data_IF_210264068692
#
_entry.id   IF_210264068692
#
_cell.length_a   1.000
_cell.length_b   1.000
_cell.length_c   1.000
_cell.angle_alpha   90.00
_cell.angle_beta   90.00
_cell.angle_gamma   90.00
#
_symmetry.space_group_name_H-M   'P 1'
#
loop_
_entity.id
_entity.type
_entity.pdbx_description
1 polymer ?
#
# COMPACT_ATOMS: atom_id res chain seq x y z
N UNK A 1 -17.07 -64.63 -4.09
CA UNK A 1 -17.97 -64.14 -4.61
C UNK A 1 -18.04 -62.12 -3.08
N UNK A 2 -18.39 -62.84 -1.94
CA UNK A 2 -18.83 -61.55 -1.48
C UNK A 2 -17.71 -60.57 -1.15
N UNK A 3 -16.37 -61.08 -0.65
CA UNK A 3 -15.10 -60.56 0.06
C UNK A 3 -14.63 -59.55 -1.24
N UNK A 4 -15.14 -59.87 -2.55
CA UNK A 4 -14.90 -58.91 -3.33
C UNK A 4 -15.85 -57.55 -3.93
N UNK A 5 -17.21 -57.79 -3.50
CA UNK A 5 -18.08 -56.67 -3.64
C UNK A 5 -17.73 -56.16 -2.21
N UNK A 6 -17.29 -56.48 -0.96
CA UNK A 6 -16.99 -55.80 0.31
C UNK A 6 -16.43 -54.97 -0.24
N UNK A 7 -14.93 -55.38 -0.88
CA UNK A 7 -13.83 -54.48 -1.40
C UNK A 7 -14.28 -53.00 -1.96
N UNK A 8 -14.92 -53.46 -3.14
CA UNK A 8 -15.87 -52.24 -4.23
C UNK A 8 -16.49 -51.26 -2.94
N UNK A 9 -17.54 -51.90 -2.82
CA UNK A 9 -18.32 -50.79 -1.26
C UNK A 9 -17.39 -50.15 -0.38
N UNK A 10 -15.94 -50.53 -0.39
CA UNK A 10 -15.23 -49.81 0.86
C UNK A 10 -14.49 -49.00 0.19
N UNK A 11 -13.95 -48.89 -1.24
CA UNK A 11 -13.36 -48.40 -2.02
C UNK A 11 -14.06 -47.39 -2.87
N UNK A 12 -15.80 -47.90 -2.72
CA UNK A 12 -16.68 -46.54 -3.32
C UNK A 12 -16.83 -45.19 -2.24
N UNK A 13 -16.99 -45.73 -1.08
CA UNK A 13 -17.24 -45.04 0.20
C UNK A 13 -15.59 -43.95 0.51
N UNK A 14 -15.10 -45.09 0.25
CA UNK A 14 -13.77 -43.69 0.72
C UNK A 14 -13.51 -42.88 -0.60
N UNK A 15 -14.06 -43.61 -1.76
CA UNK A 15 -13.76 -42.18 -3.22
C UNK A 15 -14.72 -41.35 -3.15
N UNK A 16 -15.86 -41.48 -2.34
CA UNK A 16 -17.06 -40.56 -1.83
C UNK A 16 -16.72 -40.02 -0.86
N UNK A 17 -16.01 -40.10 -0.18
CA UNK A 17 -16.06 -39.44 1.12
C UNK A 17 -14.37 -38.42 0.40
N UNK A 18 -13.32 -38.39 -0.60
CA UNK A 18 -12.53 -38.11 -1.08
C UNK A 18 -12.69 -37.17 -2.20
N UNK A 19 -13.98 -36.92 -2.96
CA UNK A 19 -15.01 -35.82 -3.37
C UNK A 19 -15.10 -34.75 -2.96
N UNK A 20 -16.35 -35.71 -1.29
CA UNK A 20 -17.06 -34.74 -0.54
C UNK A 20 -15.24 -33.54 -0.01
N UNK A 21 -14.58 -34.23 0.79
CA UNK A 21 -13.48 -33.50 0.75
C UNK A 21 -12.94 -32.83 0.18
N UNK A 22 -12.58 -32.71 -1.28
CA UNK A 22 -11.88 -32.63 -2.33
C UNK A 22 -13.02 -31.19 -2.96
N UNK A 23 -14.35 -31.36 -2.51
CA UNK A 23 -15.23 -30.26 -2.79
C UNK A 23 -15.17 -29.13 -1.69
N UNK A 24 -15.57 -29.56 -0.57
CA UNK A 24 -15.04 -28.60 0.53
C UNK A 24 -13.71 -27.68 0.73
N UNK A 25 -12.91 -28.11 0.43
CA UNK A 25 -11.72 -27.40 0.32
C UNK A 25 -11.39 -26.36 -0.90
N UNK A 26 -12.13 -26.54 -1.90
CA UNK A 26 -12.14 -26.17 -2.99
C UNK A 26 -13.82 -24.35 -2.56
N UNK A 27 -14.37 -25.24 -1.86
CA UNK A 27 -15.19 -24.23 -1.79
C UNK A 27 -15.05 -23.06 -0.29
N UNK A 28 -13.96 -23.10 0.65
CA UNK A 28 -13.11 -22.96 1.55
C UNK A 28 -12.32 -22.15 1.02
N UNK A 29 -11.54 -22.44 -0.18
CA UNK A 29 -10.26 -21.95 -0.64
C UNK A 29 -10.39 -20.48 -1.77
N UNK A 30 -11.86 -20.76 -2.16
CA UNK A 30 -12.69 -19.46 -2.92
C UNK A 30 -13.49 -18.67 -2.32
N UNK A 31 -13.89 -19.15 -1.05
CA UNK A 31 -14.39 -18.04 -0.25
C UNK A 31 -13.73 -17.67 0.65
N UNK A 32 -12.28 -18.09 1.30
CA UNK A 32 -11.08 -17.34 1.53
C UNK A 32 -10.00 -16.48 0.41
N UNK A 33 -10.33 -16.81 -0.85
CA UNK A 33 -9.51 -15.82 -2.15
C UNK A 33 -11.12 -14.63 -1.89
N UNK A 34 -11.91 -14.51 -2.01
CA UNK A 34 -13.30 -13.41 -2.20
C UNK A 34 -13.28 -12.52 -0.90
N UNK A 35 -12.66 -13.04 0.52
CA UNK A 35 -12.42 -12.25 1.71
C UNK A 35 -11.48 -11.55 1.37
N UNK A 36 -10.19 -12.06 1.20
CA UNK A 36 -8.79 -11.47 1.52
C UNK A 36 -9.32 -10.34 0.06
N UNK A 37 -9.71 -10.70 -0.94
CA UNK A 37 -10.19 -9.69 -2.23
C UNK A 37 -11.09 -8.72 -1.59
N UNK A 38 -12.18 -8.94 -0.90
CA UNK A 38 -12.58 -7.62 -0.13
C UNK A 38 -11.89 -7.09 0.41
N UNK A 39 -10.85 -7.51 1.59
CA UNK A 39 -10.31 -6.82 2.61
C UNK A 39 -9.16 -5.89 1.66
N UNK A 40 -8.59 -6.25 0.51
CA UNK A 40 -7.74 -6.04 -0.01
C UNK A 40 -8.01 -4.85 -0.65
N UNK A 41 -9.41 -4.97 -2.02
CA UNK A 41 -9.99 -3.45 -2.33
C UNK A 41 -10.28 -2.76 -1.05
N UNK A 42 -10.77 -2.65 -0.10
CA UNK A 42 -11.10 -1.80 1.04
C UNK A 42 -9.65 -1.52 1.34
N UNK A 43 -8.66 -1.79 1.79
CA UNK A 43 -7.78 -1.38 2.24
C UNK A 43 -6.93 -0.34 1.23
N UNK A 44 -6.66 -0.99 -0.35
CA UNK A 44 -5.87 -0.27 -0.85
C UNK A 44 -7.32 1.19 -1.39
N UNK A 45 -8.37 1.06 -1.55
CA UNK A 45 -8.96 2.22 -1.36
C UNK A 45 -9.04 3.16 -0.77
N UNK A 46 -8.46 2.97 0.94
CA UNK A 46 -8.52 3.60 1.97
C UNK A 46 -6.63 4.41 2.04
N UNK A 47 -5.86 3.48 1.39
CA UNK A 47 -4.60 3.47 0.64
C UNK A 47 -4.64 4.81 -0.62
N UNK A 48 -5.06 4.88 -1.41
CA UNK A 48 -5.50 5.65 -2.88
C UNK A 48 -6.28 6.84 -2.50
N UNK A 49 -7.70 6.83 -1.18
CA UNK A 49 -8.06 7.69 -1.20
C UNK A 49 -7.31 8.89 -0.20
N UNK A 50 -6.29 8.65 0.65
CA UNK A 50 -6.04 9.71 1.54
C UNK A 50 -4.70 10.27 1.35
N UNK A 51 -4.01 9.06 0.08
CA UNK A 51 -2.99 9.62 -1.06
C UNK A 51 -3.62 10.97 -2.02
N UNK A 52 -4.65 10.69 -2.55
CA UNK A 52 -5.48 11.50 -2.73
C UNK A 52 -5.77 12.72 -2.32
N UNK A 53 -6.49 12.63 -1.03
CA UNK A 53 -6.59 13.95 -0.15
C UNK A 53 -5.16 14.92 -0.20
N UNK A 54 -4.15 13.74 0.29
CA UNK A 54 -2.66 14.67 0.55
C UNK A 54 -2.46 15.51 -0.59
N UNK A 55 -2.65 14.84 -2.03
CA UNK A 55 -2.42 15.30 -3.60
C UNK A 55 -3.11 16.44 -3.40
N UNK A 56 -4.48 16.91 -3.22
CA UNK A 56 -5.18 17.74 -4.13
C UNK A 56 -5.64 18.73 -2.75
N UNK A 57 -4.66 18.56 -1.68
CA UNK A 57 -4.73 19.78 -0.84
C UNK A 57 -3.48 20.55 -0.79
N UNK A 58 -3.26 20.74 -2.08
CA UNK A 58 -2.17 21.46 -2.86
C UNK A 58 -2.23 23.16 -2.72
N UNK A 59 -3.16 23.48 -2.69
CA UNK A 59 -3.96 24.97 -2.27
C UNK A 59 -3.98 25.34 -0.54
N UNK A 60 -3.75 24.56 -0.15
CA UNK A 60 -3.42 24.58 1.58
C UNK A 60 -1.57 25.02 2.39
N UNK A 61 -1.70 26.56 2.46
CA UNK A 61 -0.71 26.58 3.11
C UNK A 61 0.31 25.97 4.26
N UNK A 62 1.27 26.10 4.29
CA UNK A 62 2.07 25.53 4.75
C UNK A 62 1.65 25.62 6.02
N UNK A 63 0.83 25.18 6.92
CA UNK A 63 0.47 24.99 8.66
C UNK A 63 0.76 24.03 9.44
N UNK A 64 0.36 24.00 10.79
CA UNK A 64 1.03 22.89 11.82
C UNK A 64 -0.77 22.32 11.66
N UNK A 65 -1.45 22.69 11.44
CA UNK A 65 -2.91 21.95 10.81
C UNK A 65 -2.98 21.01 9.81
N UNK A 66 -2.55 22.02 9.08
CA UNK A 66 -2.49 21.39 7.62
C UNK A 66 -1.10 19.62 7.78
N UNK A 67 -0.32 19.82 8.65
CA UNK A 67 0.73 19.03 8.91
C UNK A 67 0.48 17.54 9.57
N UNK A 68 -0.75 18.46 10.41
CA UNK A 68 -1.20 17.28 11.49
C UNK A 68 -2.19 16.23 10.87
N UNK A 69 -2.77 17.19 9.61
CA UNK A 69 -4.06 16.57 8.94
C UNK A 69 -3.14 15.24 8.31
N UNK A 70 -2.00 15.52 7.52
CA UNK A 70 -1.30 14.23 6.36
C UNK A 70 -0.77 13.84 7.33
N UNK A 71 -0.38 13.90 8.93
CA UNK A 71 0.21 13.19 9.81
C UNK A 71 -1.29 12.15 9.87
N UNK A 72 -2.27 12.17 10.31
CA UNK A 72 -3.24 11.19 10.38
C UNK A 72 -3.78 10.47 9.05
N UNK A 73 -3.28 11.11 7.83
CA UNK A 73 -3.67 10.59 6.13
C UNK A 73 -2.77 9.05 6.48
N UNK A 74 -1.16 10.17 6.54
CA UNK A 74 0.05 8.87 6.49
C UNK A 74 -0.37 7.30 7.07
N UNK A 75 -0.77 7.73 8.56
CA UNK A 75 -0.73 6.49 9.64
C UNK A 75 -2.08 6.03 9.15
N UNK A 76 -3.05 6.35 8.50
CA UNK A 76 -3.94 5.58 7.80
C UNK A 76 -3.59 4.80 6.73
N UNK A 77 -2.98 5.34 5.73
CA UNK A 77 -1.92 4.98 4.18
C UNK A 77 -1.20 3.97 5.03
N UNK A 78 -0.18 3.76 5.98
CA UNK A 78 0.87 2.96 6.32
C UNK A 78 -0.24 1.61 6.88
N UNK A 79 -1.22 2.02 8.13
CA UNK A 79 -2.05 0.50 8.27
C UNK A 79 -2.15 -0.02 7.27
N UNK A 80 -2.70 0.91 6.17
CA UNK A 80 -3.54 -0.40 5.17
C UNK A 80 -2.64 -0.74 4.09
N UNK A 81 -1.31 -0.45 4.27
CA UNK A 81 -0.73 -0.76 3.34
C UNK A 81 0.22 -2.09 3.93
N UNK A 82 0.60 -2.02 5.04
CA UNK A 82 1.17 -3.15 5.64
C UNK A 82 -0.28 -4.33 5.63
N UNK A 83 -1.45 -4.18 5.22
CA UNK A 83 -2.33 -5.28 4.76
C UNK A 83 -2.40 -5.53 3.69
N UNK A 84 -2.21 -4.54 2.82
CA UNK A 84 -1.69 -4.97 1.19
C UNK A 84 -0.46 -5.35 1.06
N UNK A 85 0.42 -5.24 1.40
CA UNK A 85 1.96 -5.47 1.53
C UNK A 85 1.96 -7.18 1.69
N UNK A 86 1.84 -7.63 2.69
CA UNK A 86 1.18 -8.95 3.32
C UNK A 86 0.31 -9.89 2.03
N UNK A 87 -0.78 -9.20 2.09
CA UNK A 87 -1.68 -10.18 1.53
C UNK A 87 -1.38 -10.19 0.05
N UNK A 88 -0.35 -9.45 -0.88
CA UNK A 88 0.11 -9.55 -2.17
C UNK A 88 1.74 -10.11 -1.97
N UNK A 89 2.15 -10.17 -1.16
CA UNK A 89 3.85 -10.31 -0.41
C UNK A 89 4.65 -9.87 -1.36
N UNK A 90 4.21 -8.41 -1.43
CA UNK A 90 5.52 -7.52 -1.97
C UNK A 90 5.09 -6.20 -0.59
N UNK A 91 6.98 -5.69 -0.46
CA UNK A 91 6.80 -5.25 0.68
C UNK A 91 7.29 -3.85 0.26
N UNK A 92 6.41 -2.84 0.06
CA UNK A 92 6.56 -1.58 -0.75
C UNK A 92 5.81 -0.30 -0.25
N UNK A 93 4.48 -0.47 -0.37
CA UNK A 93 3.96 0.74 0.50
C UNK A 93 3.75 0.80 1.29
N UNK A 94 4.52 0.01 2.25
CA UNK A 94 4.27 0.66 3.93
C UNK A 94 5.53 1.45 4.36
N UNK A 95 6.79 0.69 3.83
CA UNK A 95 7.87 1.40 3.85
C UNK A 95 8.07 2.87 3.23
N UNK A 96 7.31 2.98 1.92
CA UNK A 96 7.07 4.39 1.39
C UNK A 96 6.51 5.28 2.39
N UNK A 97 5.07 4.85 2.86
CA UNK A 97 4.27 5.43 3.99
C UNK A 97 4.65 5.92 4.93
N UNK A 98 6.01 5.08 5.71
CA UNK A 98 7.02 5.18 6.84
C UNK A 98 7.84 6.14 6.03
N UNK A 99 8.25 6.65 5.16
CA UNK A 99 9.25 7.45 5.12
C UNK A 99 9.00 8.69 4.61
N UNK A 100 7.11 8.60 4.32
CA UNK A 100 6.29 10.24 4.08
C UNK A 100 6.03 10.45 5.42
N UNK A 101 5.95 9.10 6.40
CA UNK A 101 5.73 10.46 7.51
C UNK A 101 6.55 10.63 8.59
N UNK A 102 8.23 9.87 8.32
CA UNK A 102 9.62 10.70 9.09
C UNK A 102 9.29 11.91 8.80
N UNK A 103 9.21 12.37 6.89
CA UNK A 103 9.38 13.88 6.47
C UNK A 103 8.31 15.26 7.04
N UNK A 104 7.14 14.51 7.67
CA UNK A 104 6.27 15.23 7.94
C UNK A 104 6.64 15.52 9.23
N UNK A 105 6.88 14.40 10.14
CA UNK A 105 7.12 14.36 11.77
C UNK A 105 8.63 15.57 11.65
N UNK A 106 9.07 15.45 10.57
CA UNK A 106 10.62 16.32 10.68
C UNK A 106 10.23 17.85 10.62
N UNK A 107 9.19 17.99 9.59
CA UNK A 107 8.61 19.03 9.30
C UNK A 107 7.99 19.77 10.85
N UNK A 108 6.78 18.93 11.74
CA UNK A 108 6.17 19.02 12.60
C UNK A 108 7.24 19.78 13.61
N UNK A 109 8.54 18.63 13.64
CA UNK A 109 9.74 19.01 14.65
C UNK A 109 10.24 20.50 14.52
N UNK A 110 10.83 20.87 13.17
CA UNK A 110 11.37 22.27 13.09
C UNK A 110 10.34 23.13 13.52
N UNK A 111 8.77 23.18 12.91
CA UNK A 111 8.04 24.02 13.52
C UNK A 111 7.87 23.75 14.92
N UNK A 112 7.96 23.41 15.90
CA UNK A 112 7.85 23.04 17.45
C UNK A 112 9.14 23.84 17.70
N UNK A 113 10.41 23.55 17.27
CA UNK A 113 11.55 24.17 17.76
C UNK A 113 11.83 25.82 17.28
N UNK A 114 11.26 26.00 16.09
CA UNK A 114 11.88 27.53 15.50
C UNK A 114 10.57 28.35 15.95
N UNK A 115 9.02 28.11 16.17
CA UNK A 115 7.91 28.93 16.11
C UNK A 115 7.17 28.74 14.43
N UNK A 116 8.01 28.86 13.81
CA UNK A 116 7.24 28.82 12.03
C UNK A 116 8.47 28.26 11.15
N UNK A 117 7.74 28.21 9.69
CA UNK A 117 8.20 26.96 8.82
C UNK A 117 9.36 28.02 8.25
N UNK A 118 10.43 27.31 7.92
CA UNK A 118 11.37 28.16 6.69
C UNK A 118 11.19 27.48 5.40
N UNK A 119 11.66 28.56 4.60
CA UNK A 119 12.17 28.17 3.10
C UNK A 119 12.16 26.81 2.68
N UNK A 120 13.68 26.49 3.64
CA UNK A 120 13.62 24.98 3.01
C UNK A 120 12.68 24.01 3.72
N UNK A 121 11.74 24.18 4.50
CA UNK A 121 10.76 23.05 4.93
C UNK A 121 9.64 23.54 4.10
N UNK A 122 9.42 24.47 3.31
CA UNK A 122 8.63 24.71 1.95
C UNK A 122 9.07 23.87 1.06
N UNK A 123 10.45 24.02 0.73
CA UNK A 123 10.52 23.03 -0.44
C UNK A 123 10.54 21.32 -0.39
N UNK A 124 10.70 21.09 1.20
CA UNK A 124 10.69 19.88 1.60
C UNK A 124 9.49 18.80 1.22
N UNK A 125 8.32 20.33 1.94
CA UNK A 125 6.82 19.52 1.71
C UNK A 125 5.92 19.56 0.26
N UNK A 126 6.82 20.72 -0.65
CA UNK A 126 6.51 20.64 -2.01
C UNK A 126 6.75 19.38 -2.57
N UNK A 127 8.36 19.10 -2.24
CA UNK A 127 9.10 17.69 -2.74
C UNK A 127 8.11 16.49 -2.18
N UNK A 128 7.60 16.48 -1.01
CA UNK A 128 6.76 15.45 -0.26
C UNK A 128 5.51 15.31 -1.27
N UNK A 129 4.72 16.36 -1.44
CA UNK A 129 3.34 16.30 -2.11
C UNK A 129 3.74 15.67 -3.91
N UNK A 130 4.85 15.73 -4.35
CA UNK A 130 5.28 15.42 -5.92
C UNK A 130 5.72 14.00 -5.96
N UNK A 131 5.73 13.56 -5.05
CA UNK A 131 6.30 12.19 -4.34
C UNK A 131 4.91 11.10 -4.48
N UNK A 132 3.89 12.04 -3.62
CA UNK A 132 2.61 11.36 -3.35
C UNK A 132 1.94 11.92 -4.79
N UNK A 133 1.68 12.55 -5.23
CA UNK A 133 1.07 12.05 -6.69
C UNK A 133 2.05 11.54 -8.04
N UNK A 134 3.16 10.84 -7.74
CA UNK A 134 3.86 9.90 -8.12
C UNK A 134 3.21 8.43 -7.92
N UNK A 135 2.92 8.54 -6.46
CA UNK A 135 2.45 7.00 -5.84
C UNK A 135 0.79 6.86 -6.45
N UNK A 136 0.15 7.47 -6.62
CA UNK A 136 -1.29 7.30 -7.12
C UNK A 136 -1.77 6.59 -8.47
N UNK A 137 -0.83 7.07 -9.58
CA UNK A 137 -0.65 5.79 -10.81
C UNK A 137 0.01 4.67 -10.76
N UNK A 138 1.11 4.79 -9.45
CA UNK A 138 1.09 3.28 -9.43
C UNK A 138 0.69 2.75 -9.23
N UNK A 139 -0.05 2.92 -7.77
CA UNK A 139 -1.28 2.22 -7.13
C UNK A 139 -2.06 1.87 -7.55
N UNK A 140 -2.48 2.56 -8.89
CA UNK A 140 -3.99 2.27 -9.49
C UNK A 140 -3.36 1.61 -10.84
N UNK A 141 -2.40 1.04 -11.33
CA UNK A 141 -1.76 0.45 -12.39
C UNK A 141 -1.33 -0.84 -12.18
N UNK A 142 -0.45 -0.69 -10.84
CA UNK A 142 -0.17 -2.00 -10.25
C UNK A 142 -1.28 -3.04 -9.63
N UNK A 143 -2.25 -2.33 -8.73
CA UNK A 143 -2.80 -3.21 -7.78
C UNK A 143 -4.54 -3.13 -8.08
N UNK A 144 -4.97 -2.05 -9.13
CA UNK A 144 -6.12 -2.72 -9.95
C UNK A 144 -6.27 -2.90 -11.56
N UNK A 145 -7.26 -4.12 -11.33
CA UNK A 145 -7.76 -4.94 -12.56
C UNK A 145 -7.51 -3.88 -13.73
N UNK A 146 -7.20 -3.82 -14.91
CA UNK A 146 -6.94 -2.92 -16.42
C UNK A 146 -8.48 -2.71 -16.48
N UNK A 147 -9.31 -1.30 -16.99
CA UNK A 147 -10.34 -0.76 -16.70
C UNK A 147 -11.27 -0.96 -15.61
N UNK A 148 -11.20 -1.47 -14.74
CA UNK A 148 -11.71 -1.36 -13.50
C UNK A 148 -11.61 0.13 -12.94
N UNK A 149 -12.65 1.19 -12.31
CA UNK A 149 -12.81 1.68 -11.49
C UNK A 149 -11.32 2.05 -10.33
N UNK A 150 -11.19 3.39 -9.67
CA UNK A 150 -10.33 3.65 -8.95
C UNK A 150 -11.68 3.00 -7.57
N UNK A 151 -10.87 1.87 -6.42
CA UNK A 151 -12.02 1.59 -5.59
C UNK A 151 -12.67 0.25 -6.52
N UNK A 152 -12.54 -0.30 -7.16
CA UNK A 152 -13.23 -1.48 -7.64
C UNK A 152 -12.26 -2.67 -7.86
N UNK A 153 -12.11 -3.80 -7.92
CA UNK A 153 -11.54 -5.14 -7.70
C UNK A 153 -9.95 -4.96 -7.64
N UNK A 154 -9.74 -5.51 -6.57
CA UNK A 154 -7.80 -5.35 -6.43
C UNK A 154 -7.42 -6.69 -7.30
N UNK A 155 -6.18 -6.28 -8.02
CA UNK A 155 -5.53 -7.63 -8.58
C UNK A 155 -5.04 -8.43 -7.52
N UNK A 156 -5.34 -9.70 -7.26
CA UNK A 156 -4.54 -10.68 -6.34
C UNK A 156 -3.46 -11.01 -6.64
N UNK A 157 -2.90 -11.05 -7.97
CA UNK A 157 -1.76 -11.37 -8.61
C UNK A 157 -0.82 -10.15 -9.14
N UNK A 158 0.20 -9.71 -8.70
CA UNK A 158 1.13 -8.07 -9.07
C UNK A 158 1.78 -9.22 -9.90
N UNK A 159 2.05 -8.72 -10.91
CA UNK A 159 3.41 -9.10 -12.07
C UNK A 159 4.31 -8.27 -12.52
N UNK A 160 4.03 -6.60 -11.95
CA UNK A 160 5.05 -5.89 -12.46
C UNK A 160 4.76 -4.90 -10.94
N UNK A 161 5.56 -5.05 -10.15
CA UNK A 161 6.18 -4.08 -9.30
C UNK A 161 7.46 -2.93 -9.15
N UNK A 162 7.88 -3.10 -10.48
CA UNK A 162 9.40 -2.31 -10.63
C UNK A 162 9.51 -1.32 -10.09
N UNK A 163 8.82 -0.24 -10.67
CA UNK A 163 8.18 1.16 -10.49
C UNK A 163 8.27 1.71 -9.01
N UNK A 164 6.80 1.25 -8.44
CA UNK A 164 7.13 0.80 -6.93
C UNK A 164 8.24 0.64 -6.07
N UNK A 165 9.20 -0.44 -6.24
CA UNK A 165 10.42 -0.87 -5.89
C UNK A 165 11.34 0.32 -6.18
N UNK A 166 11.57 0.99 -7.00
CA UNK A 166 12.13 1.93 -7.34
C UNK A 166 12.43 3.22 -6.95
N UNK A 167 10.61 3.51 -6.32
CA UNK A 167 10.41 4.58 -5.62
C UNK A 167 10.36 4.17 -4.23
N UNK A 168 10.43 3.30 -3.85
CA UNK A 168 10.73 2.58 -2.41
C UNK A 168 12.20 3.46 -2.49
N UNK A 169 13.20 2.39 -2.95
CA UNK A 169 14.57 2.52 -3.08
C UNK A 169 15.25 3.78 -2.99
N UNK A 170 14.21 4.63 -4.07
CA UNK A 170 14.47 6.14 -3.64
C UNK A 170 14.78 7.07 -2.77
N UNK A 171 13.55 6.51 -2.18
CA UNK A 171 12.82 7.24 -0.62
C UNK A 171 13.70 7.11 0.38
N UNK A 172 14.26 5.63 0.00
CA UNK A 172 14.70 5.41 1.79
C UNK A 172 16.71 5.62 1.21
N UNK A 173 16.90 5.59 -0.14
CA UNK A 173 18.18 6.25 -0.44
C UNK A 173 18.91 7.44 0.73
N UNK A 174 17.74 8.26 0.91
CA UNK A 174 17.99 9.51 1.36
C UNK A 174 18.32 9.90 2.50
N UNK A 175 18.23 8.59 3.43
CA UNK A 175 18.92 9.08 4.91
C UNK A 175 19.95 8.86 5.15
N UNK A 176 21.02 9.99 4.76
CA UNK A 176 22.35 10.42 4.87
C UNK A 176 22.17 11.93 5.32
N UNK A 177 20.59 12.56 4.95
CA UNK A 177 20.51 13.83 5.23
C UNK A 177 19.46 14.21 7.17
N UNK A 178 19.00 13.10 7.20
CA UNK A 178 17.80 13.43 8.10
C UNK A 178 18.63 13.70 9.70
N UNK A 179 19.70 13.01 9.78
CA UNK A 179 20.45 12.82 10.86
C UNK A 179 21.63 13.77 11.55
N UNK A 180 20.81 15.17 10.86
CA UNK A 180 21.67 16.21 10.90
C UNK A 180 21.26 17.92 10.42
N UNK A 181 19.67 17.45 10.50
CA UNK A 181 18.62 18.93 10.41
C UNK A 181 18.91 19.05 9.13
N UNK A 182 19.24 18.71 8.03
CA UNK A 182 19.00 18.90 6.80
C UNK A 182 18.50 18.05 5.71
N UNK A 183 17.28 17.96 5.57
CA UNK A 183 16.79 17.49 4.69
C UNK A 183 16.36 17.49 3.02
N UNK A 184 17.78 16.65 2.51
CA UNK A 184 17.80 17.28 0.90
C UNK A 184 16.42 16.82 0.00
N UNK A 185 16.15 18.29 -0.62
CA UNK A 185 14.62 17.57 -1.28
C UNK A 185 14.77 16.21 -2.22
N UNK A 186 13.81 15.76 -2.82
CA UNK A 186 13.83 14.84 -3.68
C UNK A 186 14.43 15.38 -5.33
N UNK A 187 15.51 15.42 -5.31
CA UNK A 187 15.87 15.31 -6.67
C UNK A 187 14.82 14.91 -7.94
N UNK A 188 14.24 15.84 -8.08
CA UNK A 188 13.15 15.75 -8.89
C UNK A 188 13.52 14.92 -10.72
N UNK A 189 13.90 13.81 -10.79
CA UNK A 189 14.40 12.66 -12.08
C UNK A 189 14.72 13.48 -12.99
N UNK A 190 15.35 13.96 -14.06
CA UNK A 190 15.63 14.49 -15.19
C UNK A 190 14.39 14.01 -15.80
N UNK A 191 13.53 14.89 -16.52
CA UNK A 191 13.05 15.01 -18.06
C UNK A 191 13.44 14.10 -18.64
N UNK A 192 13.35 12.83 -19.05
CA UNK A 192 13.72 12.48 -20.63
C UNK A 192 12.54 12.85 -21.65
#
# INVERSE_FOLDING_TARGET
>A
MKRNIMIFISAGVLLIIFILYSFNFKTEEKIAAERLKSILGTSLYHVWYNYEHISTDQEKDLTIENMSDVTNKLNVIKMYSEVIDSGVGVEALEPIADRFQEIVIHLENNYSANGEFTDQDVIVYQSLIEEVKIILPLISDIYYVPESQEGAEPALTIDDTGELQKLKERLLSIQGGVSKGNFIPFETSPKQ
#
